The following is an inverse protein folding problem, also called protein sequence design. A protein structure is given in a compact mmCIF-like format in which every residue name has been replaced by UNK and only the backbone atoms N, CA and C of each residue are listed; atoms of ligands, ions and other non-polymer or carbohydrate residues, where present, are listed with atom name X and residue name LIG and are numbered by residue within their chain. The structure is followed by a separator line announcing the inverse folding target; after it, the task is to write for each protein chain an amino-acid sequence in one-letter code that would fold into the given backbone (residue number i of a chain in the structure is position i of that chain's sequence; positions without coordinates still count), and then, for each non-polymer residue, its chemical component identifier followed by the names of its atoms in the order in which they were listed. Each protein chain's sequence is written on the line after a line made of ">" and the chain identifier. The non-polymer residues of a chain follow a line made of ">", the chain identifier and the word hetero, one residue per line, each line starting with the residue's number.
data_IF_322980582176
#
_entry.id   IF_322980582176
#
_cell.length_a   1.000
_cell.length_b   1.000
_cell.length_c   1.000
_cell.angle_alpha   90.00
_cell.angle_beta   90.00
_cell.angle_gamma   90.00
#
_symmetry.space_group_name_H-M   'P 1'
#
loop_
_entity.id
_entity.type
_entity.pdbx_description
1 polymer ?
#
# COMPACT_ATOMS: atom_id res chain seq x y z
N UNK A 1 5.25 12.11 -3.34
CA UNK A 1 5.49 10.29 -2.63
C UNK A 1 7.49 10.35 -2.65
N UNK A 2 7.83 9.47 -1.92
CA UNK A 2 8.71 8.75 -1.94
C UNK A 2 8.77 7.52 -2.49
N UNK A 3 9.37 6.86 -3.53
CA UNK A 3 9.23 6.25 -4.02
C UNK A 3 8.93 4.89 -2.77
N UNK A 4 7.54 4.19 -3.17
CA UNK A 4 7.39 3.31 -1.85
C UNK A 4 8.18 2.16 -2.70
N UNK A 5 8.88 0.95 -1.62
CA UNK A 5 9.69 0.40 -1.87
C UNK A 5 8.38 -1.20 -1.66
N UNK A 6 8.37 -1.67 -2.58
CA UNK A 6 7.22 -3.08 -2.68
C UNK A 6 8.22 -3.87 -2.37
N UNK A 7 8.53 -4.38 -1.18
CA UNK A 7 9.07 -6.18 -0.82
C UNK A 7 8.47 -7.67 -0.47
N UNK A 8 8.93 -8.21 -2.37
CA UNK A 8 8.13 -9.57 -1.89
C UNK A 8 8.69 -10.74 -1.17
N UNK A 9 8.32 -11.42 0.27
CA UNK A 9 9.20 -12.50 0.64
C UNK A 9 8.57 -13.90 0.40
N UNK A 10 8.90 -14.55 -0.51
CA UNK A 10 8.88 -16.13 -0.33
C UNK A 10 10.02 -17.09 0.08
N UNK A 11 9.05 -17.54 1.23
CA UNK A 11 9.87 -18.91 1.82
C UNK A 11 11.43 -18.62 2.79
N UNK A 12 10.70 -17.42 3.18
CA UNK A 12 11.70 -16.55 3.95
C UNK A 12 12.95 -15.58 3.48
N UNK A 13 12.77 -15.76 2.17
CA UNK A 13 13.93 -15.10 1.17
C UNK A 13 13.09 -13.86 0.45
N UNK A 14 13.98 -12.90 0.60
CA UNK A 14 13.76 -11.58 -0.38
C UNK A 14 13.60 -11.96 -1.93
N UNK A 15 12.61 -12.18 -1.96
CA UNK A 15 12.20 -12.25 -3.87
C UNK A 15 12.33 -11.55 -4.57
N UNK A 16 12.00 -10.27 -4.58
CA UNK A 16 12.18 -9.20 -5.22
C UNK A 16 11.91 -7.84 -4.53
N UNK A 17 12.51 -6.78 -4.21
CA UNK A 17 12.24 -5.66 -3.92
C UNK A 17 11.88 -4.77 -5.73
N UNK A 18 10.98 -4.08 -5.73
CA UNK A 18 10.44 -2.98 -6.72
C UNK A 18 10.07 -1.63 -6.16
N UNK A 19 10.86 -0.71 -6.81
CA UNK A 19 10.52 0.33 -6.53
C UNK A 19 9.70 0.99 -6.99
N UNK A 20 8.43 2.00 -7.11
CA UNK A 20 6.96 1.49 -7.39
C UNK A 20 7.29 3.43 -7.68
N UNK A 21 7.12 3.46 -9.16
CA UNK A 21 7.40 4.98 -9.53
C UNK A 21 6.24 5.72 -9.34
N UNK A 22 6.73 6.73 -9.15
CA UNK A 22 5.58 7.82 -8.80
C UNK A 22 4.31 7.96 -9.77
N UNK A 23 2.83 7.19 -9.39
CA UNK A 23 2.13 6.73 -9.87
C UNK A 23 0.80 7.67 -10.04
N UNK A 24 0.32 8.58 -11.38
CA UNK A 24 -0.57 9.52 -10.96
C UNK A 24 -1.46 8.84 -10.60
N UNK A 25 -2.99 9.51 -10.36
CA UNK A 25 -4.23 9.01 -9.41
C UNK A 25 -4.75 8.12 -10.55
N UNK A 26 -5.03 6.82 -10.19
CA UNK A 26 -5.83 6.14 -10.96
C UNK A 26 -5.39 5.28 -12.12
N UNK A 27 -3.67 5.19 -12.18
CA UNK A 27 -3.45 4.20 -13.31
C UNK A 27 -2.91 3.09 -12.47
N UNK A 28 -3.54 1.85 -12.90
CA UNK A 28 -3.27 0.44 -12.32
C UNK A 28 -1.49 0.43 -12.78
N UNK A 29 -0.58 0.04 -11.87
CA UNK A 29 0.67 -1.00 -12.35
C UNK A 29 0.86 -1.92 -12.14
N UNK A 30 1.23 -2.80 -13.18
CA UNK A 30 1.96 -4.46 -12.83
C UNK A 30 3.06 -4.48 -12.26
N UNK A 31 4.03 -4.89 -11.14
CA UNK A 31 5.14 -5.31 -11.10
C UNK A 31 5.56 -6.88 -11.18
N UNK A 32 6.03 -7.13 -12.52
CA UNK A 32 6.58 -8.32 -12.56
C UNK A 32 7.57 -8.89 -11.69
N UNK A 33 7.18 -9.55 -10.34
CA UNK A 33 8.14 -10.37 -9.59
C UNK A 33 8.85 -11.60 -10.65
N UNK A 34 9.43 -11.34 -11.44
CA UNK A 34 10.30 -12.38 -12.02
C UNK A 34 9.60 -13.42 -12.91
N UNK A 35 9.92 -14.21 -13.57
CA UNK A 35 9.14 -15.28 -14.84
C UNK A 35 8.71 -16.32 -14.55
N UNK A 36 9.49 -16.63 -13.47
CA UNK A 36 9.78 -18.35 -12.74
C UNK A 36 8.28 -18.41 -11.57
N UNK A 37 7.74 -17.06 -11.28
CA UNK A 37 6.77 -18.05 -9.84
C UNK A 37 5.16 -17.41 -10.26
N UNK A 38 5.03 -17.21 -11.18
CA UNK A 38 3.59 -17.14 -12.03
C UNK A 38 2.55 -15.79 -10.63
N UNK A 39 3.35 -15.02 -10.46
CA UNK A 39 2.57 -14.48 -8.81
C UNK A 39 2.50 -12.78 -9.45
N UNK A 40 1.48 -12.26 -9.66
CA UNK A 40 1.17 -10.87 -10.24
C UNK A 40 0.69 -10.00 -9.20
N UNK A 41 1.06 -9.14 -8.58
CA UNK A 41 0.96 -8.24 -7.99
C UNK A 41 0.72 -6.72 -8.44
N UNK A 42 -0.54 -6.39 -8.13
CA UNK A 42 -0.82 -4.81 -8.56
C UNK A 42 -1.38 -4.14 -7.27
N UNK A 43 -0.87 -2.60 -7.26
CA UNK A 43 -1.40 -2.07 -6.27
C UNK A 43 -2.19 -1.06 -6.84
N UNK A 44 -3.06 -0.29 -6.40
CA UNK A 44 -3.54 0.72 -6.79
C UNK A 44 -3.99 1.91 -5.99
N UNK A 45 -4.06 3.31 -6.32
CA UNK A 45 -4.61 3.95 -5.26
C UNK A 45 -6.28 3.97 -5.77
N UNK A 46 -7.12 3.58 -4.73
CA UNK A 46 -8.47 3.70 -5.38
C UNK A 46 -9.21 4.84 -5.11
N UNK A 47 -9.16 5.82 -4.12
CA UNK A 47 -9.37 7.18 -4.00
C UNK A 47 -8.64 8.02 -3.10
N UNK A 48 -8.94 9.06 -3.16
CA UNK A 48 -8.24 10.14 -2.36
C UNK A 48 -9.46 10.89 -1.79
N UNK A 49 -9.45 11.41 -0.54
CA UNK A 49 -10.34 12.23 -0.48
C UNK A 49 -9.88 13.59 0.62
N UNK A 50 -9.98 14.87 0.45
CA UNK A 50 -9.59 16.08 1.48
C UNK A 50 -10.36 16.28 1.94
N UNK A 51 -10.44 16.84 3.19
CA UNK A 51 -11.45 17.71 3.87
C UNK A 51 -10.77 18.67 4.66
N UNK A 52 -11.69 19.66 4.90
CA UNK A 52 -11.05 20.93 5.68
C UNK A 52 -11.43 20.12 7.07
N UNK A 53 -10.44 20.49 8.04
CA UNK A 53 -11.20 20.80 9.25
C UNK A 53 -11.15 21.17 10.09
N UNK A 54 -11.94 22.60 11.03
CA UNK A 54 -11.42 23.02 11.80
C UNK A 54 -12.61 24.78 11.31
N UNK A 55 -13.00 25.59 12.33
CA UNK A 55 -13.62 26.79 12.10
C UNK A 55 -12.48 27.91 11.83
N UNK A 56 -11.54 27.94 12.17
CA UNK A 56 -10.28 29.35 12.67
C UNK A 56 -8.91 29.20 12.04
N UNK A 57 -8.34 27.99 12.10
CA UNK A 57 -7.50 27.55 11.66
C UNK A 57 -6.72 26.21 10.68
N UNK A 58 -8.15 25.99 9.90
CA UNK A 58 -8.36 25.01 9.08
C UNK A 58 -7.40 24.18 8.79
N UNK A 59 -7.48 22.68 9.70
CA UNK A 59 -6.75 21.59 9.08
C UNK A 59 -7.29 21.30 7.98
N UNK A 60 -6.30 20.26 7.23
CA UNK A 60 -6.34 19.24 6.08
C UNK A 60 -6.54 17.84 6.94
N UNK A 61 -7.62 17.01 6.18
CA UNK A 61 -7.64 15.68 6.29
C UNK A 61 -7.62 14.93 5.06
N UNK A 62 -6.39 14.52 4.65
CA UNK A 62 -6.58 13.63 3.52
C UNK A 62 -6.91 12.00 3.98
N UNK A 63 -7.60 11.37 3.07
CA UNK A 63 -7.75 10.31 3.34
C UNK A 63 -7.15 9.62 2.11
N UNK A 64 -6.55 8.29 2.15
CA UNK A 64 -5.99 7.85 0.47
C UNK A 64 -6.35 6.50 0.84
N UNK A 65 -7.41 5.30 0.42
CA UNK A 65 -7.20 4.55 -0.18
C UNK A 65 -6.65 3.72 -1.08
N UNK A 66 -6.03 2.17 -0.98
CA UNK A 66 -5.33 1.45 -1.59
C UNK A 66 -6.08 0.39 -1.68
N UNK A 67 -5.50 -0.15 -2.79
CA UNK A 67 -6.06 -1.94 -3.04
C UNK A 67 -4.36 -2.29 -3.37
N UNK A 68 -4.45 -3.71 -2.99
CA UNK A 68 -3.43 -4.46 -3.68
C UNK A 68 -3.92 -5.89 -3.77
N UNK A 69 -3.82 -6.36 -5.14
CA UNK A 69 -4.44 -7.62 -5.52
C UNK A 69 -3.06 -8.31 -5.97
N UNK A 70 -3.53 -9.51 -5.60
CA UNK A 70 -1.92 -10.91 -5.72
C UNK A 70 -3.24 -12.01 -6.64
N UNK A 71 -2.24 -12.29 -7.43
CA UNK A 71 -3.11 -13.22 -8.29
C UNK A 71 -1.87 -14.36 -8.53
N UNK A 72 -2.21 -15.56 -8.37
CA UNK A 72 -1.18 -16.62 -8.41
C UNK A 72 -1.34 -17.13 -10.00
N UNK A 73 -0.65 -17.69 -10.75
CA UNK A 73 -0.72 -18.03 -11.88
C UNK A 73 -0.13 -19.47 -12.44
N UNK A 74 0.07 -20.21 -11.45
CA UNK A 74 0.70 -21.30 -10.85
C UNK A 74 -0.63 -22.22 -10.58
N UNK A 75 0.00 -23.67 -11.18
CA UNK A 75 -1.44 -24.52 -10.33
C UNK A 75 -1.35 -25.08 -9.42
N UNK A 76 -0.62 -24.71 -8.06
CA UNK A 76 -0.61 -24.62 -6.76
C UNK A 76 -0.44 -23.80 -5.97
N UNK A 77 -1.35 -24.05 -4.78
CA UNK A 77 -1.86 -22.84 -3.95
C UNK A 77 0.16 -22.17 -3.30
N UNK A 78 0.39 -21.33 -2.67
CA UNK A 78 1.58 -20.54 -2.34
C UNK A 78 1.49 -19.75 -1.18
N UNK A 79 1.73 -19.69 -0.16
CA UNK A 79 2.37 -18.51 1.11
C UNK A 79 3.28 -17.80 0.52
N UNK A 80 2.69 -16.40 0.67
CA UNK A 80 3.79 -15.05 0.05
C UNK A 80 3.59 -14.02 1.24
N UNK A 81 4.33 -13.76 2.10
CA UNK A 81 4.63 -12.39 2.85
C UNK A 81 4.62 -10.98 2.09
N UNK A 82 3.61 -10.29 1.95
CA UNK A 82 3.87 -8.99 1.51
C UNK A 82 4.00 -7.95 2.14
N UNK A 83 4.65 -6.92 1.99
CA UNK A 83 5.55 -5.59 3.15
C UNK A 83 4.72 -4.30 2.12
N UNK A 84 4.28 -3.20 3.02
CA UNK A 84 3.66 -2.46 2.19
C UNK A 84 4.35 -1.40 3.19
N UNK A 85 4.04 0.27 3.14
CA UNK A 85 4.39 1.09 4.00
C UNK A 85 3.54 2.20 3.52
N UNK A 86 2.84 2.78 5.19
CA UNK A 86 2.27 4.05 4.71
C UNK A 86 3.39 5.10 4.81
N UNK A 87 3.38 6.56 4.24
CA UNK A 87 3.82 7.66 4.72
C UNK A 87 4.57 7.83 6.47
N UNK A 88 5.50 8.23 7.21
CA UNK A 88 5.83 8.56 7.87
C UNK A 88 6.19 10.29 8.37
N UNK A 89 5.80 10.41 9.24
CA UNK A 89 6.41 12.06 9.18
C UNK A 89 7.20 12.12 10.50
N UNK A 90 8.34 13.20 10.22
CA UNK A 90 9.20 13.31 11.22
C UNK A 90 8.36 14.76 12.00
N UNK A 91 7.79 15.38 11.30
CA UNK A 91 6.76 16.64 11.54
C UNK A 91 5.61 16.65 12.59
N UNK A 92 5.97 17.26 13.89
CA UNK A 92 4.73 17.04 14.86
C UNK A 92 3.49 17.66 14.20
N UNK A 93 3.57 18.45 13.29
CA UNK A 93 2.29 18.95 12.92
C UNK A 93 1.61 18.20 11.35
N UNK A 94 2.23 17.27 11.46
CA UNK A 94 1.49 16.02 10.12
C UNK A 94 1.53 14.96 11.19
N UNK A 95 -0.21 14.50 11.28
CA UNK A 95 -0.39 13.07 11.88
C UNK A 95 -0.48 11.97 10.51
N UNK A 96 -0.11 10.83 10.81
CA UNK A 96 0.21 10.10 9.69
C UNK A 96 -0.83 8.88 10.37
N UNK A 97 -1.69 7.96 10.17
CA UNK A 97 -2.54 7.04 10.45
C UNK A 97 -2.97 5.99 9.80
N UNK A 98 -2.82 4.49 10.06
CA UNK A 98 -3.46 3.33 9.54
C UNK A 98 -5.15 3.71 10.18
N UNK A 99 -6.27 3.65 9.21
CA UNK A 99 -7.94 4.01 9.81
C UNK A 99 -8.15 2.34 9.49
N UNK A 100 -7.75 1.96 8.42
CA UNK A 100 -8.80 0.57 7.96
C UNK A 100 -7.45 -0.44 7.74
N UNK A 101 -7.59 -1.51 7.58
CA UNK A 101 -6.59 -2.90 6.84
C UNK A 101 -7.81 -4.09 6.62
N UNK A 102 -7.83 -4.56 5.53
CA UNK A 102 -8.94 -5.99 5.56
C UNK A 102 -7.82 -6.83 4.42
N UNK A 103 -7.49 -7.78 4.58
CA UNK A 103 -7.20 -8.51 6.37
C UNK A 103 -6.47 -7.28 6.86
N UNK A 104 -6.78 -7.84 8.10
CA UNK A 104 -5.64 -6.59 9.29
C UNK A 104 -4.36 -7.34 8.57
N UNK A 105 -2.70 -6.37 8.75
CA UNK A 105 -1.65 -6.23 8.61
C UNK A 105 -1.09 -7.51 9.95
N UNK A 106 -0.48 -8.45 9.62
CA UNK A 106 0.05 -8.77 10.87
C UNK A 106 1.47 -7.86 11.76
N UNK A 107 2.07 -6.97 11.04
CA UNK A 107 2.80 -5.90 11.78
C UNK A 107 2.09 -4.55 11.34
N UNK A 108 1.75 -4.39 12.53
CA UNK A 108 1.01 -2.82 12.02
C UNK A 108 2.61 -1.77 12.07
N UNK A 109 1.57 -0.57 11.49
CA UNK A 109 2.86 0.58 11.04
C UNK A 109 3.39 1.19 12.56
N UNK A 110 4.69 0.81 12.94
CA UNK A 110 5.22 1.31 13.95
C UNK A 110 6.12 2.43 13.88
N UNK A 111 7.36 2.42 14.40
CA UNK A 111 8.19 3.80 13.88
C UNK A 111 8.32 4.01 12.34
N UNK A 112 8.77 3.33 11.12
CA UNK A 112 8.59 2.98 10.04
C UNK A 112 7.62 3.23 9.07
N UNK A 113 6.19 3.00 9.47
CA UNK A 113 5.37 2.72 8.68
C UNK A 113 5.18 1.25 8.02
N UNK A 114 5.91 0.27 8.29
CA UNK A 114 5.57 -0.84 7.37
C UNK A 114 4.36 -1.45 7.93
N UNK A 115 3.46 -2.00 6.82
CA UNK A 115 2.51 -2.78 7.14
C UNK A 115 3.08 -4.26 6.21
N UNK A 116 2.70 -5.70 7.18
CA UNK A 116 3.18 -6.78 6.68
C UNK A 116 2.32 -7.62 6.94
N UNK A 117 1.78 -8.56 5.75
CA UNK A 117 0.44 -9.73 5.58
C UNK A 117 1.51 -10.80 5.13
N UNK A 118 0.60 -11.68 5.68
CA UNK A 118 1.16 -13.21 5.11
C UNK A 118 -0.48 -13.76 4.37
N UNK A 119 -0.11 -14.20 3.36
CA UNK A 119 -1.30 -14.44 2.35
C UNK A 119 -0.82 -15.48 1.69
N UNK A 120 -1.85 -16.75 1.74
CA UNK A 120 -2.44 -18.33 1.19
C UNK A 120 -3.25 -17.65 -0.07
N UNK A 121 -2.40 -17.63 -1.52
CA UNK A 121 -2.50 -17.31 -2.29
C UNK A 121 -3.28 -19.24 -3.17
N UNK A 122 -4.45 -19.21 -3.45
CA UNK A 122 -4.88 -20.27 -4.14
C UNK A 122 -4.49 -20.72 -5.39
N UNK A 123 -4.14 -21.54 -6.13
CA UNK A 123 -4.14 -21.99 -7.48
C UNK A 123 -4.55 -20.97 -8.96
N UNK A 124 -4.15 -20.25 -9.55
CA UNK A 124 -4.50 -19.47 -10.60
C UNK A 124 -5.14 -20.32 -11.71
N UNK A 125 -6.25 -19.92 -12.30
CA UNK A 125 -6.95 -20.76 -13.52
C UNK A 125 -7.57 -20.00 -14.13
N UNK A 126 -8.50 -20.68 -15.07
CA UNK A 126 -9.63 -19.50 -15.70
C UNK A 126 -10.47 -18.93 -14.72
N UNK A 127 -10.79 -18.13 -14.67
CA UNK A 127 -11.71 -17.42 -13.10
C UNK A 127 -11.27 -17.29 -12.11
N UNK A 128 -9.89 -17.83 -11.77
CA UNK A 128 -9.56 -17.68 -10.20
C UNK A 128 -9.74 -15.99 -9.89
N UNK A 129 -10.29 -15.82 -8.98
CA UNK A 129 -10.41 -15.00 -7.81
C UNK A 129 -8.96 -14.09 -7.53
N UNK A 130 -8.30 -13.07 -7.47
CA UNK A 130 -6.94 -12.52 -6.64
C UNK A 130 -8.06 -12.36 -5.55
N UNK A 131 -6.45 -12.53 -4.46
CA UNK A 131 -6.58 -12.24 -3.64
C UNK A 131 -6.63 -10.76 -3.14
N UNK A 132 -7.50 -10.03 -2.45
CA UNK A 132 -7.36 -8.52 -2.06
C UNK A 132 -6.97 -8.29 -1.04
N UNK A 133 -6.27 -7.18 -1.00
CA UNK A 133 -6.16 -6.37 0.19
C UNK A 133 -6.10 -4.92 -0.13
N UNK A 134 -7.43 -4.32 1.25
CA UNK A 134 -7.65 -2.68 0.71
C UNK A 134 -7.39 -2.40 2.23
N UNK A 135 -6.72 -0.97 2.33
CA UNK A 135 -6.03 -0.42 3.16
C UNK A 135 -6.24 1.12 3.40
N UNK A 136 -6.69 1.80 4.35
CA UNK A 136 -6.90 3.13 4.33
C UNK A 136 -5.84 3.69 5.42
N UNK A 137 -5.54 5.31 4.92
CA UNK A 137 -4.49 5.97 5.31
C UNK A 137 -4.93 7.33 5.63
N UNK A 138 -4.94 7.69 6.69
CA UNK A 138 -5.03 9.10 6.80
C UNK A 138 -4.42 10.39 7.34
N UNK A 139 -3.59 11.33 6.38
CA UNK A 139 -3.13 12.19 7.14
C UNK A 139 -3.69 13.75 7.44
N UNK A 140 -3.31 14.39 8.40
CA UNK A 140 -4.19 14.89 9.21
C UNK A 140 -2.61 16.28 8.72
N UNK A 141 -2.54 17.49 8.72
CA UNK A 141 -2.16 18.65 8.35
C UNK A 141 -2.38 19.93 8.60
N UNK A 142 -1.91 20.96 9.12
CA UNK A 142 -2.22 22.66 9.24
C UNK A 142 -2.43 22.75 7.91
N UNK A 143 -3.03 23.77 7.78
CA UNK A 143 -3.88 24.12 6.54
C UNK A 143 -2.43 25.21 5.93
N UNK A 144 -1.91 25.46 6.36
CA UNK A 144 -0.69 26.35 6.17
C UNK A 144 0.43 25.92 5.16
N UNK A 145 -0.09 24.22 5.29
CA UNK A 145 1.32 23.43 4.78
C UNK A 145 0.86 22.61 3.23
N UNK A 146 1.32 23.25 2.17
CA UNK A 146 0.81 22.28 0.88
C UNK A 146 1.24 20.96 0.69
N UNK A 147 0.13 20.20 0.25
CA UNK A 147 0.54 18.69 0.30
C UNK A 147 1.50 18.30 -0.73
N UNK A 148 1.69 19.46 -1.77
CA UNK A 148 3.05 18.96 -2.65
C UNK A 148 4.44 18.63 -1.84
N UNK A 149 5.14 19.08 -0.58
CA UNK A 149 5.66 18.54 -0.43
C UNK A 149 5.86 17.03 0.81
N UNK A 150 4.89 16.37 0.27
CA UNK A 150 4.99 15.14 0.87
C UNK A 150 5.03 13.85 -0.12
N UNK A 151 5.11 14.46 -1.52
CA UNK A 151 4.59 13.98 -2.82
C UNK A 151 6.14 13.62 -3.09
N UNK A 152 7.48 13.67 -2.50
CA UNK A 152 8.76 13.12 -3.00
C UNK A 152 8.94 11.79 -3.12
#
# INVERSE_FOLDING_TARGET
>A
MPASQLRVIKDGRAFTSSMIPMVEEQVDFQIPLGIRDGIVITRRLVSREEVRTGLLNGGKLTTLTYRITVRNLNETACRISLEDRIPVSSSEDIEVALKSATPQPIVSPDFDGTLQWSLEVPPGGPGSMPVAIDWEVTIAHSADLETNDFIE
#
